data_IF_162418274795
#
_entry.id   IF_162418274795
#
_cell.length_a   1.000
_cell.length_b   1.000
_cell.length_c   1.000
_cell.angle_alpha   90.00
_cell.angle_beta   90.00
_cell.angle_gamma   90.00
#
_symmetry.space_group_name_H-M   'P 1'
#
loop_
_entity.id
_entity.type
_entity.pdbx_description
1 polymer ?
#
# COMPACT_ATOMS: atom_id res chain seq x y z
N UNK A 1 34.33 -11.32 -6.60
CA UNK A 1 33.41 -10.03 -6.55
C UNK A 1 32.83 -10.47 -8.01
N UNK A 2 31.48 -10.88 -7.85
CA UNK A 2 30.69 -10.91 -9.30
C UNK A 2 29.83 -9.91 -9.88
N UNK A 3 30.12 -9.31 -10.80
CA UNK A 3 29.76 -7.87 -11.39
C UNK A 3 28.56 -8.58 -12.32
N UNK A 4 27.63 -8.14 -12.13
CA UNK A 4 26.23 -7.47 -13.11
C UNK A 4 25.78 -6.66 -13.44
N UNK A 5 25.24 -6.26 -14.53
CA UNK A 5 24.60 -5.06 -14.77
C UNK A 5 23.31 -4.91 -14.62
N UNK A 6 22.88 -3.53 -14.23
CA UNK A 6 21.42 -3.33 -13.74
C UNK A 6 21.38 -2.31 -13.44
N UNK A 7 19.79 -1.77 -13.23
CA UNK A 7 19.31 -0.29 -13.20
C UNK A 7 20.03 0.17 -12.09
N UNK A 8 20.37 0.17 -11.13
CA UNK A 8 21.23 -0.07 -9.63
C UNK A 8 22.90 0.17 -9.12
N UNK A 9 23.06 1.02 -8.76
CA UNK A 9 24.55 0.74 -7.64
C UNK A 9 23.80 0.37 -6.00
N UNK A 10 24.79 -1.52 -6.11
CA UNK A 10 24.23 -2.19 -5.15
C UNK A 10 25.88 -3.08 -4.67
N UNK A 11 26.03 -3.23 -3.51
CA UNK A 11 26.58 -4.14 -2.84
C UNK A 11 25.95 -5.03 -2.49
N UNK A 12 25.82 -6.34 -2.91
CA UNK A 12 25.07 -7.65 -2.19
C UNK A 12 26.03 -8.58 -1.70
N UNK A 13 26.01 -8.66 -0.48
CA UNK A 13 26.79 -9.64 0.70
C UNK A 13 26.04 -11.11 0.16
N UNK A 14 26.03 -12.08 -0.70
CA UNK A 14 25.45 -13.22 -0.82
C UNK A 14 26.36 -14.38 -0.39
N UNK A 15 25.30 -15.62 -0.34
CA UNK A 15 25.46 -16.68 0.56
C UNK A 15 24.71 -17.91 -0.69
N UNK A 16 25.53 -18.77 -0.84
CA UNK A 16 24.91 -19.87 -1.80
C UNK A 16 23.90 -21.19 -0.66
N UNK A 17 22.85 -21.11 -1.09
CA UNK A 17 21.78 -22.07 -0.14
C UNK A 17 21.37 -23.35 -1.05
N UNK A 18 20.86 -24.36 -0.50
CA UNK A 18 20.54 -25.36 -1.63
C UNK A 18 19.81 -24.88 -2.50
N UNK A 19 18.83 -24.00 -2.44
CA UNK A 19 17.51 -23.70 -3.40
C UNK A 19 17.99 -22.46 -4.15
N UNK A 20 19.09 -21.90 -3.90
CA UNK A 20 19.57 -21.13 -5.01
C UNK A 20 20.59 -20.02 -4.31
N UNK A 21 20.67 -18.27 -4.11
CA UNK A 21 21.24 -17.60 -3.35
C UNK A 21 20.46 -16.96 -2.66
N UNK A 22 20.87 -16.65 -1.10
CA UNK A 22 20.70 -15.66 -0.33
C UNK A 22 21.52 -14.29 0.04
N UNK A 23 20.47 -13.56 -0.22
CA UNK A 23 21.09 -11.97 0.23
C UNK A 23 20.57 -11.69 1.00
N UNK A 24 22.43 -11.67 1.87
CA UNK A 24 22.07 -11.29 3.23
C UNK A 24 22.50 -9.68 3.96
N UNK A 25 22.79 -8.96 2.64
CA UNK A 25 22.54 -7.48 3.07
C UNK A 25 23.25 -7.26 1.49
N UNK A 26 22.16 -5.66 1.78
CA UNK A 26 22.22 -4.80 0.43
C UNK A 26 22.71 -3.31 1.11
N UNK A 27 23.91 -3.00 0.05
CA UNK A 27 24.24 -1.67 0.46
C UNK A 27 23.97 -0.80 -1.04
N UNK A 28 22.95 0.15 -0.55
CA UNK A 28 23.02 1.51 -1.76
C UNK A 28 22.69 2.63 -1.35
N UNK A 29 22.71 3.70 -1.93
CA UNK A 29 22.65 4.87 -2.03
C UNK A 29 21.50 5.48 -2.87
N UNK A 30 20.31 4.36 -3.79
CA UNK A 30 19.57 4.78 -4.64
C UNK A 30 18.27 4.95 -4.00
N UNK A 31 17.69 4.97 -4.69
CA UNK A 31 15.85 5.63 -3.70
C UNK A 31 15.09 4.77 -4.23
N UNK A 32 15.49 3.97 -5.50
CA UNK A 32 14.47 2.80 -5.85
C UNK A 32 15.40 1.57 -6.06
N UNK A 33 15.55 0.56 -5.11
CA UNK A 33 16.15 -0.96 -5.14
C UNK A 33 15.31 -1.62 -6.25
N UNK A 34 16.06 -2.13 -6.93
CA UNK A 34 15.43 -3.49 -7.64
C UNK A 34 16.53 -4.55 -7.29
N UNK A 35 16.29 -5.47 -6.18
CA UNK A 35 17.34 -6.96 -6.31
C UNK A 35 17.20 -7.94 -7.27
N UNK A 36 17.85 -8.55 -7.88
CA UNK A 36 18.61 -9.16 -9.26
C UNK A 36 17.47 -10.43 -9.29
N UNK A 37 16.83 -10.90 -10.12
CA UNK A 37 16.02 -11.91 -9.97
C UNK A 37 17.37 -13.79 -9.66
N UNK A 38 18.69 -13.93 -10.25
CA UNK A 38 19.63 -14.44 -10.42
C UNK A 38 20.73 -13.41 -9.84
N UNK A 39 21.48 -14.86 -9.29
CA UNK A 39 22.87 -14.09 -8.94
C UNK A 39 23.37 -15.24 -9.59
N UNK A 40 24.43 -15.16 -11.00
CA UNK A 40 25.16 -16.55 -11.06
C UNK A 40 24.51 -17.60 -12.19
N UNK A 41 23.01 -17.10 -12.20
CA UNK A 41 22.33 -18.12 -12.98
C UNK A 41 21.14 -18.92 -11.98
N UNK A 42 21.80 -18.30 -10.42
CA UNK A 42 20.81 -19.52 -9.54
C UNK A 42 20.08 -18.03 -9.05
N UNK A 43 19.02 -18.55 -9.18
CA UNK A 43 17.37 -17.89 -8.44
C UNK A 43 17.71 -17.44 -7.14
N UNK A 44 17.88 -16.08 -6.68
CA UNK A 44 17.40 -15.13 -5.03
C UNK A 44 16.09 -15.59 -4.55
N UNK A 45 15.87 -16.36 -3.77
CA UNK A 45 15.25 -17.23 -3.24
C UNK A 45 15.28 -16.57 -1.54
N UNK A 46 16.58 -16.15 -0.93
CA UNK A 46 15.96 -15.34 0.19
C UNK A 46 16.45 -14.46 0.73
N UNK A 47 15.85 -13.08 1.15
CA UNK A 47 16.49 -11.73 1.62
C UNK A 47 16.47 -12.15 3.66
N UNK A 48 17.84 -11.96 3.69
CA UNK A 48 18.66 -12.19 4.94
C UNK A 48 18.26 -11.38 6.16
N UNK A 49 18.09 -11.33 7.41
CA UNK A 49 17.88 -10.69 8.94
C UNK A 49 18.72 -9.63 8.69
N UNK A 50 18.06 -8.06 8.67
CA UNK A 50 18.74 -7.07 8.57
C UNK A 50 19.14 -6.55 6.93
N UNK A 51 18.88 -7.07 6.20
CA UNK A 51 19.58 -7.02 4.81
C UNK A 51 19.68 -5.78 3.95
N UNK A 52 17.99 -4.67 4.50
CA UNK A 52 18.33 -3.57 3.83
C UNK A 52 18.39 -2.47 4.96
N UNK A 53 18.48 -3.49 6.45
CA UNK A 53 17.99 -2.05 7.41
C UNK A 53 19.60 -1.27 7.43
N UNK A 54 18.79 -0.48 8.05
CA UNK A 54 19.70 0.69 8.73
C UNK A 54 21.00 -0.12 9.28
N UNK A 55 21.23 -0.75 10.31
CA UNK A 55 22.19 -1.48 10.80
C UNK A 55 22.47 -2.57 9.81
N UNK A 56 24.25 -2.96 9.64
CA UNK A 56 24.39 -4.16 9.28
C UNK A 56 24.12 -5.58 10.26
N UNK A 57 23.99 -6.69 9.76
CA UNK A 57 24.18 -7.94 9.74
C UNK A 57 25.38 -8.14 10.19
N UNK A 58 25.19 -9.45 11.61
CA UNK A 58 26.68 -9.54 11.71
C UNK A 58 26.52 -10.86 10.84
N UNK A 59 27.93 -11.30 9.79
CA UNK A 59 27.97 -11.90 9.39
C UNK A 59 29.51 -12.94 9.48
N UNK A 60 29.50 -13.00 10.70
CA UNK A 60 31.05 -13.09 11.15
C UNK A 60 31.16 -14.77 10.88
N UNK A 61 31.77 -15.15 10.49
CA UNK A 61 32.08 -16.70 10.32
C UNK A 61 30.70 -17.61 9.64
N UNK A 62 30.26 -16.56 8.24
CA UNK A 62 29.17 -17.27 7.57
C UNK A 62 30.39 -17.45 5.83
N UNK A 63 30.29 -18.39 5.33
CA UNK A 63 30.54 -18.56 3.92
C UNK A 63 29.81 -17.55 2.86
N UNK A 64 30.39 -16.26 3.21
CA UNK A 64 29.55 -15.09 1.71
C UNK A 64 30.41 -14.73 0.59
N UNK A 65 30.10 -14.34 -0.20
CA UNK A 65 30.36 -13.72 -1.26
C UNK A 65 29.54 -12.64 -1.68
N UNK A 66 30.77 -11.75 -2.23
CA UNK A 66 30.40 -10.10 -2.66
C UNK A 66 29.75 -10.14 -4.03
N UNK A 67 28.67 -8.91 -4.24
CA UNK A 67 27.98 -9.55 -6.07
C UNK A 67 27.84 -8.04 -5.97
N UNK A 68 28.61 -6.84 -6.91
CA UNK A 68 28.20 -5.54 -7.47
C UNK A 68 26.96 -5.45 -8.79
N UNK A 69 26.27 -5.30 -8.36
CA UNK A 69 25.15 -4.55 -9.59
C UNK A 69 25.58 -3.27 -10.07
N UNK A 70 25.21 -3.01 -10.93
CA UNK A 70 26.24 -1.64 -11.27
C UNK A 70 25.28 -1.37 -13.01
N UNK A 71 24.95 0.17 -12.67
CA UNK A 71 24.70 1.03 -14.21
C UNK A 71 25.85 1.61 -14.66
N UNK A 72 27.14 1.44 -14.18
CA UNK A 72 28.06 2.29 -14.43
C UNK A 72 28.58 3.65 -12.90
N UNK A 73 28.56 3.72 -12.31
CA UNK A 73 28.46 4.26 -11.26
C UNK A 73 29.42 3.89 -10.17
N UNK A 74 29.80 4.99 -9.04
CA UNK A 74 30.72 4.33 -8.46
C UNK A 74 30.20 3.44 -7.08
N UNK A 75 31.34 2.93 -6.42
CA UNK A 75 30.62 1.46 -5.27
C UNK A 75 29.67 2.25 -4.18
N UNK A 76 28.80 1.74 -3.66
CA UNK A 76 27.30 1.80 -3.61
C UNK A 76 27.92 1.97 -2.01
N UNK A 77 27.58 3.21 -1.08
CA UNK A 77 27.78 3.01 0.51
C UNK A 77 26.30 2.93 1.07
N UNK A 78 26.37 2.26 1.93
CA UNK A 78 24.28 2.21 2.68
C UNK A 78 23.98 3.25 3.26
N UNK A 79 22.72 3.51 2.70
CA UNK A 79 21.92 4.85 2.95
C UNK A 79 20.63 3.97 3.42
N UNK A 80 20.04 3.77 4.45
CA UNK A 80 18.93 3.18 4.58
C UNK A 80 17.78 4.33 4.63
N UNK A 81 17.81 5.57 4.66
CA UNK A 81 17.20 6.81 4.64
C UNK A 81 17.16 7.31 3.02
N UNK A 82 18.01 6.74 2.39
CA UNK A 82 17.88 7.12 0.97
C UNK A 82 16.92 6.28 0.14
N UNK A 83 16.70 4.74 0.54
CA UNK A 83 15.52 4.20 0.21
C UNK A 83 14.24 4.48 0.32
N UNK A 84 13.61 4.85 -1.11
CA UNK A 84 11.88 4.86 -1.34
C UNK A 84 11.24 3.88 -1.65
N UNK A 85 11.75 2.92 -2.57
CA UNK A 85 11.02 1.97 -3.33
C UNK A 85 11.85 1.07 -3.38
N UNK A 86 11.53 -0.73 -2.77
CA UNK A 86 12.35 -1.78 -3.13
C UNK A 86 11.45 -2.63 -3.87
N UNK A 87 12.47 -3.37 -4.79
CA UNK A 87 10.92 -4.65 -5.81
C UNK A 87 12.05 -5.73 -5.04
N UNK A 88 11.56 -6.80 -4.75
CA UNK A 88 11.87 -7.83 -4.69
C UNK A 88 11.81 -8.80 -5.77
N UNK A 89 13.18 -9.79 -5.61
CA UNK A 89 13.24 -10.84 -6.89
C UNK A 89 11.61 -11.35 -7.26
N UNK A 90 11.29 -11.69 -8.15
CA UNK A 90 10.15 -12.88 -8.28
C UNK A 90 10.40 -14.30 -7.58
N UNK A 91 11.49 -14.45 -7.82
CA UNK A 91 11.24 -15.76 -7.22
C UNK A 91 11.76 -16.19 -5.78
N UNK A 92 11.59 -15.03 -4.85
CA UNK A 92 12.03 -14.64 -3.32
C UNK A 92 10.60 -15.79 -2.97
N UNK A 93 11.15 -16.72 -1.66
CA UNK A 93 10.31 -17.12 -1.11
C UNK A 93 10.49 -16.42 0.33
N UNK A 94 11.48 -16.44 1.08
CA UNK A 94 11.48 -15.60 2.33
C UNK A 94 12.59 -14.59 2.42
N UNK A 95 11.83 -13.44 3.71
CA UNK A 95 11.87 -12.07 3.77
C UNK A 95 12.41 -12.41 5.53
N UNK A 96 13.54 -11.97 5.61
CA UNK A 96 14.06 -12.29 7.26
C UNK A 96 13.38 -11.00 7.88
N UNK A 97 13.78 -11.16 9.27
CA UNK A 97 13.52 -10.41 10.23
C UNK A 97 14.21 -8.70 10.06
N UNK A 98 13.53 -8.35 10.72
CA UNK A 98 14.21 -6.50 10.55
C UNK A 98 14.66 -6.71 8.72
N UNK A 99 14.50 -7.23 7.64
CA UNK A 99 15.09 -6.98 6.46
C UNK A 99 14.60 -5.30 6.50
N UNK A 100 14.34 -4.12 6.56
CA UNK A 100 13.81 -3.21 6.46
C UNK A 100 14.06 -2.31 7.37
N UNK A 101 14.54 -2.97 8.27
CA UNK A 101 14.91 -1.82 9.84
C UNK A 101 15.23 -0.42 9.80
N UNK A 102 14.73 0.39 10.42
CA UNK A 102 14.61 1.83 9.90
C UNK A 102 14.42 2.36 8.64
N UNK A 103 13.91 1.88 7.82
CA UNK A 103 14.15 2.15 6.35
C UNK A 103 13.04 2.97 6.15
N UNK A 104 13.12 4.59 6.62
CA UNK A 104 12.02 5.37 7.40
C UNK A 104 11.49 6.06 6.56
N UNK A 105 12.05 5.75 5.02
CA UNK A 105 11.40 7.02 3.63
C UNK A 105 10.92 5.80 2.79
N UNK A 106 11.15 4.45 3.22
CA UNK A 106 10.53 3.36 1.93
C UNK A 106 9.10 3.24 2.15
N UNK A 107 8.19 3.80 0.64
CA UNK A 107 6.55 4.25 0.37
C UNK A 107 6.41 3.17 -0.26
N UNK A 108 7.35 2.33 -0.81
CA UNK A 108 6.71 1.45 -1.72
C UNK A 108 7.53 0.16 -1.29
N UNK A 109 6.48 -0.84 -1.52
CA UNK A 109 7.21 -2.62 -1.38
C UNK A 109 6.88 -3.15 -2.19
N UNK A 110 7.69 -3.92 -3.10
CA UNK A 110 6.91 -4.69 -4.38
C UNK A 110 7.35 -6.21 -4.31
N UNK A 111 6.35 -6.86 -4.40
CA UNK A 111 6.49 -8.36 -4.31
C UNK A 111 5.43 -9.44 -5.11
N UNK A 112 6.23 -10.87 -4.90
CA UNK A 112 5.49 -11.89 -5.88
C UNK A 112 4.54 -12.49 -4.98
N UNK A 113 3.99 -13.59 -5.31
CA UNK A 113 3.18 -14.82 -4.74
C UNK A 113 3.68 -15.69 -3.97
N UNK A 114 5.43 -15.74 -4.80
CA UNK A 114 6.39 -16.41 -4.13
C UNK A 114 6.99 -16.45 -2.90
N UNK A 115 6.71 -15.08 -1.93
CA UNK A 115 7.11 -14.45 -1.18
C UNK A 115 6.03 -15.45 -0.04
N UNK A 116 6.61 -16.33 0.63
CA UNK A 116 5.56 -17.23 1.40
C UNK A 116 6.15 -16.90 3.23
N UNK A 117 7.22 -16.36 3.51
CA UNK A 117 7.79 -16.02 4.55
C UNK A 117 8.48 -15.21 4.71
N UNK A 118 7.24 -14.02 5.81
CA UNK A 118 7.91 -12.77 6.56
C UNK A 118 8.27 -12.52 7.68
N UNK A 119 9.76 -12.44 8.04
CA UNK A 119 10.11 -12.09 9.21
C UNK A 119 9.85 -11.49 10.12
N UNK A 120 9.85 -11.60 11.76
CA UNK A 120 9.07 -10.23 12.42
C UNK A 120 9.73 -9.42 12.39
N UNK A 121 9.18 -7.79 12.71
CA UNK A 121 9.71 -6.79 12.54
C UNK A 121 10.39 -6.07 11.49
N UNK A 122 10.18 -7.33 10.58
CA UNK A 122 10.74 -6.96 8.62
C UNK A 122 10.84 -5.41 8.84
N UNK A 123 9.29 -4.74 8.87
CA UNK A 123 9.05 -3.65 8.43
C UNK A 123 8.83 -2.27 9.72
N UNK A 124 9.40 -2.85 10.54
CA UNK A 124 9.32 -1.97 12.44
C UNK A 124 10.78 -0.78 11.33
N UNK A 125 10.08 0.43 11.87
CA UNK A 125 10.34 2.11 11.40
C UNK A 125 10.11 2.18 10.48
N UNK A 126 9.56 1.51 9.40
CA UNK A 126 8.99 2.15 7.73
C UNK A 126 8.11 3.11 7.85
N UNK A 127 8.43 4.16 8.31
CA UNK A 127 7.03 5.32 8.44
C UNK A 127 6.33 5.72 7.79
N UNK A 128 7.14 5.82 6.75
CA UNK A 128 6.57 6.40 4.89
C UNK A 128 6.30 5.24 4.36
N UNK A 129 6.04 4.09 4.79
CA UNK A 129 5.40 2.67 3.70
C UNK A 129 3.77 3.09 3.50
N UNK A 130 3.76 3.06 2.37
CA UNK A 130 2.09 3.41 1.89
C UNK A 130 1.37 2.82 0.94
N UNK A 131 2.31 1.95 0.42
CA UNK A 131 2.12 1.39 -0.97
C UNK A 131 2.87 -0.06 -0.74
N UNK A 132 2.09 -1.23 -0.62
CA UNK A 132 2.41 -2.03 -1.55
C UNK A 132 1.96 -3.08 -2.57
N UNK A 133 2.91 -3.41 -3.61
CA UNK A 133 2.45 -3.73 -4.96
C UNK A 133 2.85 -5.57 -5.17
N UNK A 134 1.72 -6.25 -5.09
CA UNK A 134 2.04 -7.77 -4.87
C UNK A 134 1.49 -8.38 -6.49
N UNK A 135 2.34 -8.62 -6.77
CA UNK A 135 2.02 -9.80 -8.35
C UNK A 135 1.60 -10.91 -7.60
N UNK A 136 0.04 -11.17 -7.51
CA UNK A 136 -0.47 -12.58 -7.07
C UNK A 136 -2.01 -12.58 -7.73
N UNK A 137 -2.74 -13.70 -7.90
CA UNK A 137 -3.98 -13.61 -7.40
C UNK A 137 -4.42 -13.50 -5.93
N UNK A 138 -5.52 -12.03 -6.14
CA UNK A 138 -5.89 -12.05 -4.75
C UNK A 138 -6.72 -12.92 -4.16
N UNK A 139 -7.21 -13.92 -4.64
CA UNK A 139 -7.70 -15.40 -4.04
C UNK A 139 -6.73 -16.36 -3.36
N UNK A 140 -5.94 -16.09 -3.64
CA UNK A 140 -4.41 -16.83 -3.40
C UNK A 140 -3.92 -17.01 -1.74
N UNK A 141 -3.33 -17.75 -1.55
CA UNK A 141 -2.54 -17.52 -0.36
C UNK A 141 -1.58 -16.46 -0.35
N UNK A 142 -1.09 -15.82 0.05
CA UNK A 142 0.03 -14.84 0.15
C UNK A 142 0.86 -14.26 1.51
N UNK A 143 2.05 -13.87 1.44
CA UNK A 143 2.42 -13.27 2.90
C UNK A 143 1.62 -11.86 2.90
N UNK A 144 0.70 -11.55 2.79
CA UNK A 144 0.09 -10.18 2.38
C UNK A 144 -0.61 -10.18 3.94
N UNK A 145 -1.07 -11.05 4.87
CA UNK A 145 -1.62 -10.69 5.93
C UNK A 145 -0.40 -10.95 7.44
N UNK A 146 0.96 -11.57 7.14
CA UNK A 146 2.21 -11.58 7.65
C UNK A 146 2.56 -9.87 7.62
N UNK A 147 2.68 -9.53 6.29
CA UNK A 147 3.24 -8.14 5.88
C UNK A 147 2.09 -7.33 6.98
N UNK A 148 0.78 -7.60 6.69
CA UNK A 148 0.06 -6.23 7.38
C UNK A 148 0.31 -6.33 8.95
N UNK A 149 0.52 -7.27 9.40
CA UNK A 149 0.62 -7.45 10.99
C UNK A 149 2.03 -6.85 11.63
N UNK A 150 3.06 -6.72 10.52
CA UNK A 150 3.92 -5.55 10.80
C UNK A 150 3.50 -4.59 11.08
N UNK A 151 2.92 -4.30 10.22
CA UNK A 151 2.46 -2.52 10.12
C UNK A 151 1.13 -2.14 9.88
N UNK A 152 0.99 -1.46 11.20
CA UNK A 152 -0.73 -0.56 11.95
C UNK A 152 -0.75 0.64 11.12
N UNK A 153 0.21 1.08 10.26
CA UNK A 153 -0.38 2.38 9.52
C UNK A 153 -1.02 1.82 8.28
N UNK A 154 -1.54 2.95 7.47
CA UNK A 154 -2.52 2.76 6.15
C UNK A 154 -1.43 2.39 5.00
N UNK A 155 -2.40 1.48 4.48
CA UNK A 155 -1.59 0.72 3.36
C UNK A 155 -2.63 0.58 1.84
N UNK A 156 -2.51 1.44 1.02
CA UNK A 156 -2.89 1.37 -0.13
C UNK A 156 -2.22 -0.32 -1.04
N UNK A 157 -2.49 -1.50 -0.97
CA UNK A 157 -2.56 -2.93 -1.50
C UNK A 157 -2.86 -2.97 -2.76
N UNK A 158 -2.01 -3.15 -3.89
CA UNK A 158 -2.35 -3.52 -5.15
C UNK A 158 -1.94 -4.63 -5.66
N UNK A 159 -2.84 -5.34 -6.32
CA UNK A 159 -2.88 -6.77 -6.63
C UNK A 159 -2.93 -6.56 -8.27
N UNK A 160 -1.55 -7.30 -9.06
CA UNK A 160 -1.35 -7.34 -10.22
C UNK A 160 -1.74 -8.77 -11.08
N UNK A 161 -2.45 -8.95 -11.72
CA UNK A 161 -3.28 -10.20 -11.80
C UNK A 161 -3.80 -10.31 -13.10
N UNK A 162 -4.09 -11.50 -13.97
CA UNK A 162 -4.29 -10.95 -15.20
C UNK A 162 -4.19 -9.76 -16.21
N UNK A 163 -3.36 -9.15 -15.97
CA UNK A 163 -2.97 -7.70 -16.89
C UNK A 163 -4.13 -6.29 -15.64
N UNK A 164 -5.05 -6.48 -15.20
CA UNK A 164 -5.60 -5.79 -14.14
C UNK A 164 -5.28 -5.92 -12.63
N UNK A 165 -4.57 -4.59 -12.20
CA UNK A 165 -4.52 -4.06 -11.07
C UNK A 165 -6.17 -3.89 -10.19
N UNK A 166 -6.26 -4.48 -9.08
CA UNK A 166 -6.93 -4.63 -8.09
C UNK A 166 -6.66 -4.01 -6.94
N UNK A 167 -6.92 -2.84 -6.61
CA UNK A 167 -7.12 -1.76 -5.60
C UNK A 167 -7.47 -2.16 -3.59
N UNK A 168 -6.90 -2.39 -3.18
CA UNK A 168 -7.34 -2.67 -1.88
C UNK A 168 -7.11 -1.45 -0.52
N UNK A 169 -7.76 -1.23 0.09
CA UNK A 169 -7.20 0.15 1.35
C UNK A 169 -7.11 -0.50 2.61
N UNK A 170 -5.92 -0.71 3.33
CA UNK A 170 -6.18 -1.08 4.27
C UNK A 170 -5.85 -0.15 5.41
N UNK A 171 -6.77 0.22 6.26
CA UNK A 171 -6.52 1.70 7.32
C UNK A 171 -5.64 1.06 8.86
N UNK A 172 -5.38 2.28 8.61
CA UNK A 172 -4.25 2.77 10.23
C UNK A 172 -5.05 1.67 11.09
N UNK A 173 -4.52 1.73 12.47
CA UNK A 173 -5.15 1.26 13.67
C UNK A 173 -3.60 1.32 14.55
N UNK A 174 -3.96 2.08 16.05
CA UNK A 174 -3.38 1.68 17.12
C UNK A 174 -3.88 0.77 18.39
N UNK A 175 -2.47 0.50 18.82
CA UNK A 175 -3.27 -0.45 20.12
C UNK A 175 -2.07 0.08 21.22
N UNK A 176 -2.77 0.22 22.16
CA UNK A 176 -2.92 0.54 23.31
C UNK A 176 -2.76 -0.42 24.49
N UNK A 177 -2.03 -0.41 25.56
CA UNK A 177 -1.90 -1.26 26.59
C UNK A 177 -2.07 -0.10 27.83
N UNK A 178 -3.53 -0.77 28.29
CA UNK A 178 -4.07 0.33 29.46
C UNK A 178 -4.32 -0.84 30.91
N UNK A 179 -3.17 -0.38 31.74
CA UNK A 179 -3.56 -0.89 33.13
C UNK A 179 -4.72 -0.64 34.33
N UNK A 180 -5.52 -1.51 34.38
CA UNK A 180 -6.50 -1.73 35.13
C UNK A 180 -6.03 -1.88 36.56
N UNK A 181 -5.72 -1.28 37.06
CA UNK A 181 -5.02 -0.91 38.04
C UNK A 181 -6.63 -1.15 39.05
N UNK A 182 -6.06 -1.31 40.47
CA UNK A 182 -5.58 -2.32 41.21
C UNK A 182 -4.85 -3.72 40.69
N UNK A 183 -5.99 -4.53 39.99
CA UNK A 183 -5.59 -5.92 39.68
C UNK A 183 -4.05 -6.11 38.59
N UNK A 184 -3.54 -4.95 38.01
CA UNK A 184 -2.49 -5.15 37.36
C UNK A 184 -2.70 -5.99 36.25
N UNK A 185 -4.12 -5.79 35.66
CA UNK A 185 -4.77 -6.47 34.25
C UNK A 185 -4.38 -5.88 33.15
N UNK A 186 -3.14 -5.93 32.00
CA UNK A 186 -3.39 -5.51 31.37
C UNK A 186 -4.81 -5.54 29.86
N UNK A 187 -5.63 -4.64 30.06
CA UNK A 187 -6.50 -4.32 28.42
C UNK A 187 -5.88 -3.91 27.57
N UNK A 188 -5.80 -4.78 26.62
CA UNK A 188 -5.49 -4.45 24.48
C UNK A 188 -6.88 -3.50 24.37
N UNK A 189 -6.09 -2.38 23.95
CA UNK A 189 -7.67 -1.55 23.13
C UNK A 189 -6.96 -1.29 21.96
N UNK A 190 -7.78 -1.43 20.65
CA UNK A 190 -7.38 -1.13 19.47
C UNK A 190 -8.46 0.01 19.33
N UNK A 191 -7.34 1.39 18.45
CA UNK A 191 -7.88 2.51 17.87
C UNK A 191 -8.07 2.28 16.24
N UNK A 192 -8.89 3.16 16.06
CA UNK A 192 -8.78 2.72 14.67
C UNK A 192 -9.51 1.86 14.52
N UNK A 193 -10.16 1.59 12.93
CA UNK A 193 -10.68 0.60 12.16
C UNK A 193 -9.37 -0.42 11.14
N UNK A 194 -8.26 -0.33 11.59
CA UNK A 194 -7.59 -1.01 10.36
C UNK A 194 -7.06 -2.34 10.99
N UNK A 195 -7.36 -2.49 12.07
CA UNK A 195 -7.39 -3.65 12.96
C UNK A 195 -8.10 -5.33 12.13
N UNK A 196 -9.82 -4.49 12.42
CA UNK A 196 -10.53 -5.47 11.86
C UNK A 196 -10.22 -6.19 10.01
N UNK A 197 -9.74 -4.61 9.06
CA UNK A 197 -9.49 -5.41 7.77
C UNK A 197 -7.91 -6.34 7.60
N UNK A 198 -7.21 -6.32 8.71
CA UNK A 198 -5.91 -7.44 9.24
C UNK A 198 -6.46 -8.33 9.21
N UNK A 199 -7.74 -8.72 9.75
CA UNK A 199 -8.18 -9.94 9.96
C UNK A 199 -8.89 -10.67 9.08
N UNK A 200 -8.88 -10.08 7.58
CA UNK A 200 -9.68 -10.47 6.50
C UNK A 200 -9.27 -11.65 5.61
N UNK A 201 -8.53 -12.79 6.46
CA UNK A 201 -7.72 -13.62 5.49
C UNK A 201 -8.10 -15.27 6.05
N UNK A 202 -8.40 -15.71 4.97
CA UNK A 202 -8.68 -17.12 5.86
C UNK A 202 -7.23 -18.44 4.82
N UNK A 203 -6.57 -19.03 5.58
CA UNK A 203 -5.43 -19.55 5.44
C UNK A 203 -4.00 -18.68 4.58
N UNK A 204 -4.27 -17.57 5.03
CA UNK A 204 -3.34 -16.70 4.06
C UNK A 204 -3.80 -16.01 3.32
N UNK A 205 -5.39 -16.52 2.13
CA UNK A 205 -5.97 -16.32 1.33
C UNK A 205 -6.40 -14.65 1.70
N UNK A 206 -7.20 -13.77 0.70
CA UNK A 206 -8.12 -12.42 1.37
C UNK A 206 -9.03 -13.04 1.22
N UNK A 207 -9.99 -12.44 1.89
CA UNK A 207 -11.76 -13.12 2.11
C UNK A 207 -12.38 -11.74 1.90
N UNK A 208 -13.11 -11.83 0.07
CA UNK A 208 -13.12 -10.38 0.38
C UNK A 208 -14.68 -10.27 0.86
N UNK A 209 -14.71 -11.60 1.16
CA UNK A 209 -16.52 -10.82 1.97
C UNK A 209 -16.62 -10.53 2.99
N UNK A 210 -15.34 -11.30 4.15
CA UNK A 210 -15.27 -10.82 5.05
C UNK A 210 -14.29 -9.22 5.42
N UNK A 211 -14.04 -8.91 3.96
CA UNK A 211 -13.31 -7.47 3.87
C UNK A 211 -14.46 -5.79 3.77
N UNK A 212 -14.94 -6.65 2.90
CA UNK A 212 -16.42 -6.07 2.60
C UNK A 212 -17.56 -5.63 3.92
N UNK A 213 -17.78 -6.78 4.96
CA UNK A 213 -18.29 -6.75 5.82
C UNK A 213 -17.59 -5.42 6.69
N UNK A 214 -16.48 -5.81 6.27
CA UNK A 214 -15.57 -4.76 7.96
C UNK A 214 -15.82 -3.48 7.74
N UNK A 215 -16.79 -2.94 6.50
CA UNK A 215 -17.33 -1.75 6.47
C UNK A 215 -18.25 -0.94 7.12
N UNK A 216 -19.06 -2.26 8.17
CA UNK A 216 -20.30 -1.66 9.10
C UNK A 216 -19.09 -1.17 10.08
N UNK A 217 -18.13 -1.87 10.90
CA UNK A 217 -17.40 -1.38 11.53
C UNK A 217 -16.59 0.13 11.70
N UNK A 218 -16.41 0.63 10.06
CA UNK A 218 -16.26 1.71 9.91
C UNK A 218 -16.87 2.65 10.24
N UNK A 219 -18.69 2.45 9.54
CA UNK A 219 -19.66 3.19 10.38
C UNK A 219 -20.68 3.39 11.56
N UNK A 220 -20.54 2.16 11.81
CA UNK A 220 -20.47 2.33 13.31
C UNK A 220 -19.70 3.32 14.64
N UNK A 221 -17.95 3.41 14.15
CA UNK A 221 -17.61 4.26 14.79
C UNK A 221 -17.01 5.36 14.04
N UNK A 222 -17.94 5.43 13.32
CA UNK A 222 -18.00 7.01 12.66
C UNK A 222 -16.70 7.68 12.10
N UNK A 223 -15.91 6.45 11.01
CA UNK A 223 -15.15 7.14 10.29
C UNK A 223 -15.16 7.37 9.22
N UNK A 224 -16.11 8.17 8.81
CA UNK A 224 -16.89 8.25 7.38
C UNK A 224 -15.48 8.27 6.40
N UNK A 225 -14.39 9.72 6.19
CA UNK A 225 -13.64 9.35 5.59
C UNK A 225 -12.76 8.60 5.65
N UNK A 226 -12.38 7.44 6.29
CA UNK A 226 -12.28 5.94 6.05
C UNK A 226 -12.85 5.18 5.15
N UNK A 227 -14.27 4.89 5.71
CA UNK A 227 -15.31 4.56 5.00
C UNK A 227 -15.47 4.79 3.38
N UNK A 228 -15.60 6.17 3.18
CA UNK A 228 -15.34 6.26 1.84
C UNK A 228 -14.13 6.36 1.16
N UNK A 229 -13.11 6.63 1.68
CA UNK A 229 -11.94 5.82 0.69
C UNK A 229 -11.64 4.57 0.55
N UNK A 230 -12.23 3.93 1.71
CA UNK A 230 -12.38 1.77 1.25
C UNK A 230 -12.71 1.94 0.14
N UNK A 231 -14.22 2.27 0.40
CA UNK A 231 -14.96 2.16 -0.70
C UNK A 231 -14.65 2.06 -2.03
N UNK A 232 -14.48 3.83 -1.96
CA UNK A 232 -13.96 4.34 -3.89
C UNK A 232 -12.63 3.07 -4.65
N UNK A 233 -11.88 2.77 -3.47
CA UNK A 233 -10.70 1.98 -4.29
C UNK A 233 -11.59 0.85 -4.02
N UNK A 234 -12.17 0.17 -3.74
CA UNK A 234 -12.94 -0.98 -3.46
C UNK A 234 -14.35 -0.86 -4.86
N UNK A 235 -14.85 0.07 -5.37
CA UNK A 235 -15.32 0.09 -6.43
C UNK A 235 -14.88 0.57 -7.83
N UNK A 236 -13.46 1.02 -7.68
CA UNK A 236 -12.29 1.39 -8.80
C UNK A 236 -12.40 0.16 -9.87
N UNK A 237 -11.62 -0.75 -9.06
CA UNK A 237 -11.62 -2.46 -9.95
C UNK A 237 -11.94 -3.46 -9.54
N UNK A 238 -13.03 -3.73 -8.86
CA UNK A 238 -13.92 -4.88 -7.80
C UNK A 238 -13.35 -6.09 -8.32
N UNK A 239 -12.78 -6.79 -7.58
CA UNK A 239 -12.69 -8.07 -7.22
C UNK A 239 -13.30 -8.78 -6.17
N UNK A 240 -14.39 -9.79 -6.88
CA UNK A 240 -14.91 -10.46 -5.63
C UNK A 240 -15.68 -9.26 -5.22
N UNK A 241 -16.47 -8.81 -5.45
CA UNK A 241 -17.36 -7.21 -5.02
C UNK A 241 -18.85 -8.23 -5.45
N UNK A 242 -19.83 -8.10 -4.40
CA UNK A 242 -21.24 -8.59 -4.39
C UNK A 242 -21.75 -7.99 -5.05
N UNK A 243 -23.11 -7.81 -5.46
CA UNK A 243 -23.98 -6.66 -5.56
C UNK A 243 -24.76 -5.94 -4.37
N UNK A 244 -24.88 -6.87 -3.69
CA UNK A 244 -24.91 -6.15 -1.66
C UNK A 244 -24.15 -5.15 -1.23
N UNK A 245 -22.85 -5.57 -1.33
CA UNK A 245 -21.87 -5.12 -0.99
C UNK A 245 -21.55 -3.91 -2.03
N UNK A 246 -21.52 -3.49 -3.16
CA UNK A 246 -21.33 -2.64 -3.84
C UNK A 246 -22.64 -1.87 -3.53
N UNK A 247 -24.17 -2.09 -3.17
CA UNK A 247 -25.11 -1.45 -2.99
C UNK A 247 -24.28 -0.76 -1.69
N UNK A 248 -24.29 -1.25 -0.96
CA UNK A 248 -23.71 -0.60 0.77
C UNK A 248 -22.53 0.30 0.40
N UNK A 249 -21.45 -0.08 -0.47
CA UNK A 249 -20.29 0.85 -0.89
C UNK A 249 -20.92 2.01 -1.52
N UNK A 250 -21.77 2.54 -2.42
CA UNK A 250 -22.71 3.35 -2.87
C UNK A 250 -23.20 4.53 -2.31
N UNK A 251 -23.86 3.40 -1.05
CA UNK A 251 -24.87 3.77 0.14
C UNK A 251 -23.82 4.71 0.88
N UNK A 252 -23.06 4.60 1.53
CA UNK A 252 -21.49 4.72 2.15
C UNK A 252 -20.92 6.36 1.30
N UNK A 253 -21.21 6.10 0.02
CA UNK A 253 -20.33 7.04 -0.61
C UNK A 253 -22.01 8.51 -0.88
N UNK A 254 -23.04 8.38 -1.08
CA UNK A 254 -23.68 9.22 -0.95
C UNK A 254 -23.93 9.52 0.25
N UNK A 255 -23.88 9.08 1.14
CA UNK A 255 -23.72 9.60 2.64
C UNK A 255 -22.20 10.72 3.33
N UNK A 256 -21.56 9.98 2.46
CA UNK A 256 -20.00 10.62 3.25
C UNK A 256 -19.11 11.15 1.73
N UNK A 257 -19.67 11.02 0.74
CA UNK A 257 -18.85 11.29 -0.12
C UNK A 257 -18.46 12.64 -0.48
N UNK A 258 -19.45 13.43 -0.20
CA UNK A 258 -18.45 15.11 -0.36
C UNK A 258 -17.31 15.32 0.70
N UNK A 259 -17.26 14.68 1.97
CA UNK A 259 -15.76 14.77 2.82
C UNK A 259 -14.84 14.65 1.91
N UNK A 260 -14.66 13.20 0.81
CA UNK A 260 -13.68 12.52 0.58
C UNK A 260 -13.57 13.60 -1.15
N UNK A 261 -14.39 14.53 -1.52
CA UNK A 261 -14.61 15.12 -2.54
C UNK A 261 -13.63 15.98 -2.07
N UNK A 262 -13.94 16.93 -1.43
CA UNK A 262 -12.94 18.19 -0.85
C UNK A 262 -11.77 17.80 -0.07
N UNK A 263 -11.37 16.43 0.20
CA UNK A 263 -10.19 16.41 0.36
C UNK A 263 -9.52 16.24 -0.71
N UNK A 264 -9.83 15.52 -2.08
CA UNK A 264 -9.35 15.18 -3.24
C UNK A 264 -9.05 16.38 -4.05
N UNK A 265 -9.86 17.38 -3.89
CA UNK A 265 -9.90 18.81 -4.40
C UNK A 265 -8.47 19.24 -3.55
N UNK A 266 -8.63 19.55 -2.61
CA UNK A 266 -7.70 20.19 -1.85
C UNK A 266 -6.38 19.58 -2.24
N UNK A 267 -6.28 18.34 -2.36
CA UNK A 267 -5.05 17.27 -2.53
C UNK A 267 -5.09 17.58 -4.10
N UNK A 268 -5.29 18.18 -5.34
CA UNK A 268 -5.04 17.80 -6.52
C UNK A 268 -5.56 16.77 -7.17
N UNK A 269 -6.20 15.71 -6.48
CA UNK A 269 -6.32 14.58 -6.88
C UNK A 269 -7.14 14.37 -7.84
N UNK A 270 -7.27 14.71 -9.19
CA UNK A 270 -7.88 15.24 -10.22
C UNK A 270 -8.61 13.54 -10.57
N UNK A 271 -7.95 12.73 -11.10
CA UNK A 271 -8.12 11.48 -11.17
C UNK A 271 -9.20 11.06 -10.18
N UNK A 272 -8.87 10.79 -9.21
CA UNK A 272 -9.63 10.43 -7.81
C UNK A 272 -11.04 11.21 -7.78
N UNK A 273 -11.57 12.78 -8.16
CA UNK A 273 -12.62 13.40 -8.22
C UNK A 273 -13.44 12.87 -9.73
N UNK A 274 -12.53 12.48 -10.65
CA UNK A 274 -13.18 12.05 -12.01
C UNK A 274 -13.79 10.99 -11.69
N UNK A 275 -12.99 9.80 -10.64
CA UNK A 275 -13.76 8.64 -10.91
C UNK A 275 -15.03 8.94 -9.76
N UNK A 276 -14.53 9.80 -8.54
CA UNK A 276 -16.08 9.60 -7.84
C UNK A 276 -16.95 10.25 -8.33
N UNK A 277 -17.22 11.23 -9.23
CA UNK A 277 -17.87 12.16 -10.33
C UNK A 277 -18.47 11.04 -11.12
N UNK A 278 -18.01 10.23 -11.20
CA UNK A 278 -18.53 8.95 -12.69
C UNK A 278 -19.29 8.10 -12.35
N UNK A 279 -19.34 7.86 -10.36
CA UNK A 279 -20.32 7.12 -9.93
C UNK A 279 -21.78 7.57 -9.66
N UNK A 280 -21.96 8.93 -9.84
CA UNK A 280 -23.09 10.14 -9.80
C UNK A 280 -23.95 10.14 -8.34
N UNK A 281 -22.83 9.49 -7.33
CA UNK A 281 -22.96 9.63 -5.92
C UNK A 281 -22.95 10.74 -4.91
N UNK A 282 -22.73 12.37 -5.64
CA UNK A 282 -22.48 13.66 -4.77
C UNK A 282 -23.58 14.56 -5.28
N UNK A 283 -23.82 14.75 -4.15
CA UNK A 283 -24.95 15.94 -4.56
C UNK A 283 -24.51 17.46 -4.96
N UNK A 284 -25.13 18.41 -5.61
CA UNK A 284 -24.72 19.57 -6.53
C UNK A 284 -24.16 20.63 -5.08
N UNK A 285 -24.58 20.22 -4.22
CA UNK A 285 -23.91 21.14 -3.10
C UNK A 285 -22.50 20.34 -2.19
N UNK A 286 -22.16 19.32 -2.43
CA UNK A 286 -21.07 18.71 -2.04
C UNK A 286 -20.07 19.27 -3.52
N UNK A 287 -20.57 18.87 -4.43
CA UNK A 287 -20.05 19.29 -5.46
C UNK A 287 -19.18 20.94 -5.13
N UNK A 288 -19.76 21.61 -5.34
CA UNK A 288 -19.86 22.87 -5.27
C UNK A 288 -18.97 23.64 -3.62
N UNK A 289 -18.89 22.79 -3.02
CA UNK A 289 -18.20 22.75 -1.69
C UNK A 289 -16.96 22.57 -1.98
N UNK A 290 -16.94 21.40 -3.13
CA UNK A 290 -15.52 20.47 -3.54
C UNK A 290 -14.79 21.76 -4.66
N UNK A 291 -15.40 22.37 -4.98
CA UNK A 291 -15.05 23.41 -6.21
C UNK A 291 -14.23 24.96 -4.91
N UNK A 292 -14.87 25.26 -4.07
CA UNK A 292 -14.39 26.56 -3.66
C UNK A 292 -13.44 25.79 -2.46
N UNK A 293 -13.24 24.43 -2.38
CA UNK A 293 -11.77 23.77 -1.53
C UNK A 293 -11.11 24.33 -2.82
N UNK A 294 -11.05 23.57 -3.81
CA UNK A 294 -10.14 23.32 -5.19
C UNK A 294 -9.68 24.48 -5.18
N UNK A 295 -10.76 25.60 -5.40
CA UNK A 295 -10.06 27.69 -5.59
C UNK A 295 -9.10 27.95 -4.38
N UNK A 296 -9.60 27.76 -3.58
CA UNK A 296 -8.66 28.40 -2.05
C UNK A 296 -7.68 27.23 -1.96
N UNK A 297 -7.35 26.55 -2.34
CA UNK A 297 -5.98 25.52 -2.48
C UNK A 297 -5.15 25.61 -4.05
N UNK A 298 -5.93 26.39 -4.59
CA UNK A 298 -5.16 26.84 -6.00
C UNK A 298 -5.21 25.59 -6.88
N UNK A 299 -5.90 24.74 -6.60
CA UNK A 299 -5.47 23.48 -7.51
C UNK A 299 -6.43 23.47 -8.66
N UNK A 300 -5.90 23.51 -9.61
CA UNK A 300 -6.59 24.19 -10.79
C UNK A 300 -6.85 23.33 -11.76
N UNK A 301 -6.47 21.79 -11.86
CA UNK A 301 -6.66 20.40 -12.49
C UNK A 301 -8.00 19.80 -11.51
N UNK A 302 -8.11 20.04 -10.27
CA UNK A 302 -9.03 19.38 -9.78
C UNK A 302 -10.43 20.31 -9.71
N UNK A 303 -10.22 21.69 -9.96
CA UNK A 303 -11.21 23.00 -10.39
C UNK A 303 -12.10 22.50 -11.48
N UNK A 304 -10.96 22.61 -12.62
CA UNK A 304 -11.65 21.91 -13.88
C UNK A 304 -12.56 20.66 -13.79
N UNK A 305 -12.22 19.76 -13.52
CA UNK A 305 -12.84 18.46 -13.02
C UNK A 305 -14.06 18.28 -12.51
N UNK A 306 -14.18 19.23 -11.14
CA UNK A 306 -15.30 19.59 -10.81
C UNK A 306 -16.35 20.67 -11.50
N UNK A 307 -16.15 21.14 -11.98
CA UNK A 307 -16.68 22.34 -13.03
C UNK A 307 -17.69 21.75 -14.19
N UNK A 308 -16.50 20.93 -14.49
CA UNK A 308 -17.11 19.93 -15.74
C UNK A 308 -18.14 19.05 -15.57
N UNK A 309 -18.32 18.58 -14.00
CA UNK A 309 -19.35 17.41 -13.68
C UNK A 309 -21.00 18.66 -13.37
N UNK A 310 -20.46 19.93 -12.80
CA UNK A 310 -21.69 21.01 -12.18
C UNK A 310 -22.57 21.58 -13.43
N UNK A 311 -21.60 21.58 -15.00
CA UNK A 311 -22.41 22.03 -16.11
C UNK A 311 -22.82 20.94 -16.89
N UNK A 312 -23.00 20.34 -16.42
CA UNK A 312 -23.65 18.59 -17.20
C UNK A 312 -25.47 18.35 -16.68
N UNK A 313 -26.01 19.43 -15.84
CA UNK A 313 -27.46 19.46 -15.56
C UNK A 313 -27.94 20.26 -17.16
N UNK A 314 -29.07 19.69 -17.44
CA UNK A 314 -29.11 20.77 -18.69
C UNK A 314 -30.11 21.93 -17.66
N UNK A 315 -29.41 22.90 -17.54
CA UNK A 315 -30.32 24.13 -17.69
C UNK A 315 -31.48 24.24 -18.94
N UNK A 316 -32.54 23.47 -19.03
CA UNK A 316 -33.54 23.93 -19.98
C UNK A 316 -33.84 25.33 -19.66
N UNK A 317 -33.33 26.16 -20.39
CA UNK A 317 -34.20 27.56 -20.21
C UNK A 317 -35.31 27.32 -21.55
N UNK A 318 -36.47 27.26 -21.18
CA UNK A 318 -37.94 27.60 -21.81
C UNK A 318 -37.67 29.12 -21.81
N UNK A 319 -37.35 29.25 -23.34
CA UNK A 319 -37.48 30.38 -24.10
C UNK A 319 -39.04 30.56 -23.77
N UNK A 320 -39.71 31.14 -23.26
CA UNK A 320 -40.83 32.06 -23.59
C UNK A 320 -40.84 32.78 -24.59
N UNK A 321 -41.01 31.95 -26.26
CA UNK A 321 -41.61 33.21 -27.07
C UNK A 321 -42.96 33.85 -26.82
N UNK A 322 -42.92 35.09 -26.77
CA UNK A 322 -44.37 36.01 -26.63
C UNK A 322 -44.54 35.90 -28.13
N UNK A 323 -45.78 35.28 -28.68
CA UNK A 323 -46.09 35.40 -30.06
C UNK A 323 -46.62 37.01 -29.63
#
# INVERSE_FOLDING_TARGET
MYTVEGENELLLTCREIPDGVAILRCETRDDSVRLPDEIGGAPVVSLGNYALSERAPDLRGQDVFPVRVTCGGPEPKHDANAVRSVALPQPLQSVGSYAFYNCRRLKTLTLSSAVTDFGGGALMNCRALREVRLYADPSSPTCLYKLLGEYAGELDVRFFWNGTVYYLLFPAYSEDLEALTPAHIFQRRIHGAGYGYRQCFDGGALSTHQYDRALSGLLERHDFLVAARVTIRRLATPFGLSDAARATCLDCLRAHGGTLARRCAAAGESAALTFLLSLGVLSPAEIDAACDTAREKEQTAALSVLLAAGQSSPKGRAKTFDL
#
